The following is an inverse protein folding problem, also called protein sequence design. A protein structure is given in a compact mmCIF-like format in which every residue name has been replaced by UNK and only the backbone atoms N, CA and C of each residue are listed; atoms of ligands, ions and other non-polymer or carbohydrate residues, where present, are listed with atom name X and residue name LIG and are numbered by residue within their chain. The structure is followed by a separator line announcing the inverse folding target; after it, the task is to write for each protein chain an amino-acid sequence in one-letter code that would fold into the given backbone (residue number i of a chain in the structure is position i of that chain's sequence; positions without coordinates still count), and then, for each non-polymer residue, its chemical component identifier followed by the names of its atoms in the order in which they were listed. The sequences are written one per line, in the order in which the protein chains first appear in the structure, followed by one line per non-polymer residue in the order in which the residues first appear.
data_IF_218554814517
#
_entry.id   IF_218554814517
#
_cell.length_a   1.000
_cell.length_b   1.000
_cell.length_c   1.000
_cell.angle_alpha   90.00
_cell.angle_beta   90.00
_cell.angle_gamma   90.00
#
_symmetry.space_group_name_H-M   'P 1'
#
loop_
_entity.id
_entity.type
_entity.pdbx_description
1 polymer ?
#
# COMPACT_ATOMS: atom_id res chain seq x y z
N UNK A 1 -15.22 -2.40 3.19
CA UNK A 1 -13.90 -1.50 2.43
C UNK A 1 -12.80 -3.03 2.84
N UNK A 2 -11.90 -3.23 2.03
CA UNK A 2 -10.48 -3.72 2.34
C UNK A 2 -9.70 -2.72 2.37
N UNK A 3 -8.82 -2.48 3.19
CA UNK A 3 -7.33 -1.98 3.54
C UNK A 3 -6.11 -2.75 2.94
N UNK A 4 -5.73 -1.96 1.86
CA UNK A 4 -4.14 -2.61 1.05
C UNK A 4 -3.26 -1.54 1.32
N UNK A 5 -2.06 -2.24 2.45
CA UNK A 5 -1.23 -1.00 2.36
C UNK A 5 0.09 -1.76 1.95
N UNK A 6 0.78 -0.53 1.54
CA UNK A 6 2.13 -1.11 0.47
C UNK A 6 2.93 -0.60 1.86
N UNK A 7 4.06 -1.33 1.73
CA UNK A 7 5.71 -0.60 2.98
C UNK A 7 6.15 -1.36 1.84
N UNK A 8 6.99 -0.03 1.79
CA UNK A 8 8.60 -0.26 1.04
C UNK A 8 9.67 0.81 1.91
N UNK A 9 10.97 0.61 1.61
CA UNK A 9 12.14 1.38 2.06
C UNK A 9 12.02 2.74 0.97
N UNK A 10 11.50 2.73 0.40
CA UNK A 10 11.73 4.42 -0.51
C UNK A 10 10.18 4.19 -0.97
N UNK A 11 9.76 5.31 0.02
CA UNK A 11 8.17 5.32 -0.49
C UNK A 11 7.36 6.46 -1.82
N UNK A 12 8.43 6.37 -2.75
CA UNK A 12 8.30 7.15 -3.99
C UNK A 12 7.57 6.29 -5.02
N UNK A 13 7.99 4.77 -5.59
CA UNK A 13 7.96 4.11 -6.50
C UNK A 13 6.43 3.78 -6.02
N UNK A 14 6.64 3.36 -4.51
CA UNK A 14 5.36 2.58 -3.79
C UNK A 14 4.01 3.90 -3.72
N UNK A 15 4.34 5.06 -3.60
CA UNK A 15 3.38 5.76 -3.77
C UNK A 15 2.61 5.67 -4.93
N UNK A 16 3.55 5.86 -6.35
CA UNK A 16 3.18 5.52 -7.57
C UNK A 16 2.45 4.38 -7.79
N UNK A 17 3.02 3.24 -7.62
CA UNK A 17 2.30 2.20 -7.85
C UNK A 17 0.81 2.27 -7.48
N UNK A 18 0.78 2.68 -5.82
CA UNK A 18 -0.37 2.09 -5.17
C UNK A 18 -1.69 3.42 -5.37
N UNK A 19 -1.25 4.65 -6.36
CA UNK A 19 -1.90 5.08 -6.60
C UNK A 19 -2.66 4.42 -7.97
N UNK A 20 -1.58 3.93 -8.66
CA UNK A 20 -2.31 3.27 -10.21
C UNK A 20 -2.97 1.82 -9.31
N UNK A 21 -3.08 1.23 -8.71
CA UNK A 21 -3.70 0.23 -8.21
C UNK A 21 -5.27 0.92 -7.69
N UNK A 22 -4.83 2.03 -6.93
CA UNK A 22 -6.15 2.36 -6.52
C UNK A 22 -7.14 3.16 -7.61
N UNK A 23 -6.63 3.74 -8.61
CA UNK A 23 -7.43 3.85 -10.26
C UNK A 23 -8.01 2.74 -10.89
N UNK A 24 -7.25 1.51 -10.90
CA UNK A 24 -7.81 0.22 -11.05
C UNK A 24 -9.07 -0.17 -10.57
N UNK A 25 -9.03 -0.23 -9.16
CA UNK A 25 -9.84 -0.13 -8.15
C UNK A 25 -10.74 0.09 -8.43
N UNK A 26 -10.82 1.72 -9.06
CA UNK A 26 -11.79 3.32 -8.66
C UNK A 26 -12.80 2.49 -9.92
N UNK A 27 -11.71 1.68 -11.11
CA UNK A 27 -12.08 1.64 -12.67
C UNK A 27 -13.40 0.26 -12.27
N UNK A 28 -13.00 -0.48 -11.56
CA UNK A 28 -13.95 -1.52 -11.39
C UNK A 28 -14.31 -1.74 -10.35
N UNK A 29 -14.95 -0.55 -9.99
CA UNK A 29 -15.79 0.04 -8.70
C UNK A 29 -15.46 -1.16 -7.49
N UNK A 30 -14.12 -1.37 -7.29
CA UNK A 30 -13.92 -2.49 -6.16
C UNK A 30 -14.04 -1.64 -4.82
N UNK A 31 -14.63 -2.27 -3.60
CA UNK A 31 -14.57 -1.38 -2.35
C UNK A 31 -13.08 -1.40 -1.86
N UNK A 32 -11.87 -0.73 -2.25
CA UNK A 32 -10.87 -1.37 -1.65
C UNK A 32 -9.79 -0.06 -1.53
N UNK A 33 -9.37 -0.03 -0.68
CA UNK A 33 -8.73 1.19 0.10
C UNK A 33 -7.21 1.10 -0.41
N UNK A 34 -6.45 1.38 -1.10
CA UNK A 34 -4.68 1.26 -1.15
C UNK A 34 -4.06 2.64 -0.94
N UNK A 35 -3.06 2.50 0.06
CA UNK A 35 -1.97 3.07 0.79
C UNK A 35 -0.60 2.63 0.73
N UNK A 36 0.54 3.82 0.22
CA UNK A 36 1.45 3.52 0.56
C UNK A 36 1.88 4.01 1.94
N UNK A 37 2.98 3.84 2.69
CA UNK A 37 3.87 3.49 3.53
C UNK A 37 5.30 3.05 3.87
N UNK A 38 6.02 4.16 4.55
CA UNK A 38 7.50 3.85 4.40
C UNK A 38 7.67 2.13 5.65
N UNK A 39 8.89 1.50 5.13
CA UNK A 39 8.52 0.17 6.04
C UNK A 39 8.94 0.75 7.49
N UNK A 40 9.35 1.98 7.76
CA UNK A 40 9.22 2.21 9.55
C UNK A 40 8.18 2.40 10.03
N UNK A 41 7.41 2.97 9.41
CA UNK A 41 6.29 2.96 9.76
C UNK A 41 5.15 1.42 10.18
N UNK A 42 5.65 0.71 9.59
CA UNK A 42 4.59 -0.63 9.10
C UNK A 42 3.84 -1.29 10.71
N UNK A 43 4.22 -1.26 11.75
CA UNK A 43 4.34 -1.54 13.00
C UNK A 43 2.86 -0.73 13.73
N UNK A 44 3.33 0.74 13.31
CA UNK A 44 2.56 1.72 14.04
C UNK A 44 1.26 1.79 12.84
N UNK A 45 1.64 1.68 11.54
CA UNK A 45 0.35 1.55 10.76
C UNK A 45 -0.41 0.06 11.17
N UNK A 46 0.03 -0.58 11.14
CA UNK A 46 -0.64 -1.94 11.37
C UNK A 46 -1.45 -1.87 12.93
N UNK A 47 -0.85 -1.57 13.88
CA UNK A 47 -1.62 -1.41 14.84
C UNK A 47 -2.80 0.03 15.17
N UNK A 48 -2.34 1.15 14.54
CA UNK A 48 -3.47 1.63 14.40
C UNK A 48 -4.85 1.99 13.62
N UNK A 49 -4.00 1.00 12.74
CA UNK A 49 -5.27 1.23 11.14
C UNK A 49 -5.67 0.10 10.69
N UNK A 50 -5.41 -1.14 11.58
CA UNK A 50 -5.21 -2.36 11.07
C UNK A 50 -5.71 -2.83 9.38
N UNK A 51 -4.80 -3.05 8.58
CA UNK A 51 -5.28 -2.90 7.59
C UNK A 51 -5.45 -4.93 7.08
N UNK A 52 -6.14 -5.11 5.83
CA UNK A 52 -6.62 -6.56 5.74
C UNK A 52 -5.59 -6.88 5.18
N UNK A 53 -4.93 -6.46 4.14
CA UNK A 53 -3.68 -6.86 3.15
C UNK A 53 -2.66 -5.96 3.73
N UNK A 54 -1.06 -6.98 3.49
CA UNK A 54 0.07 -5.89 4.15
C UNK A 54 0.40 -6.52 2.75
N UNK A 55 1.33 -5.97 1.85
CA UNK A 55 2.52 -6.06 1.16
C UNK A 55 3.58 -5.04 1.17
N UNK A 56 4.80 -6.05 0.91
CA UNK A 56 6.11 -5.62 1.67
C UNK A 56 6.46 -5.35 0.32
N UNK A 57 7.21 -4.49 -0.12
CA UNK A 57 7.77 -3.68 -1.69
C UNK A 57 8.57 -4.75 -1.46
N UNK A 58 9.10 -5.21 -1.96
CA UNK A 58 10.06 -5.94 -2.79
C UNK A 58 11.15 -5.02 -3.00
N UNK A 59 13.01 -5.11 -2.56
CA UNK A 59 14.11 -4.06 -2.83
C UNK A 59 14.00 -4.37 -4.35
N UNK A 60 13.64 -4.19 -4.99
CA UNK A 60 13.88 -4.68 -6.44
C UNK A 60 15.16 -4.48 -7.14
N UNK A 61 16.36 -5.05 -7.00
CA UNK A 61 17.62 -4.97 -7.76
C UNK A 61 17.26 -4.94 -9.08
N UNK A 62 18.02 -4.55 -10.30
CA UNK A 62 18.65 -4.40 -11.30
C UNK A 62 19.58 -4.19 -11.72
#
# INVERSE_FOLDING_TARGET
MKRIYLFCDQGMSTSLLASRMQDVANTHLLPIEILAFSNKKIQKIVDEKHPDVILLGPQVKY
#
